data_IF_421461713109
#
_entry.id   IF_421461713109
#
_cell.length_a   1.000
_cell.length_b   1.000
_cell.length_c   1.000
_cell.angle_alpha   90.00
_cell.angle_beta   90.00
_cell.angle_gamma   90.00
#
_symmetry.space_group_name_H-M   'P 1'
#
loop_
_entity.id
_entity.type
_entity.pdbx_description
1 polymer ?
#
# COMPACT_ATOMS: atom_id res chain seq x y z
N UNK A 1 12.47 7.29 30.42
CA UNK A 1 11.51 8.25 29.52
C UNK A 1 10.28 7.48 29.12
N UNK A 2 9.23 8.14 29.66
CA UNK A 2 7.61 8.09 29.84
C UNK A 2 6.83 8.50 28.85
N UNK A 3 7.09 9.21 28.05
CA UNK A 3 6.58 10.57 27.41
C UNK A 3 5.70 9.83 26.30
N UNK A 4 6.34 8.81 25.77
CA UNK A 4 6.02 8.31 23.81
C UNK A 4 5.02 7.37 24.02
N UNK A 5 4.22 6.92 24.81
CA UNK A 5 3.51 5.89 25.41
C UNK A 5 2.07 6.37 25.78
N UNK A 6 1.85 7.56 25.63
CA UNK A 6 0.11 8.17 25.76
C UNK A 6 -0.20 9.26 24.05
N UNK A 7 0.80 8.87 23.31
CA UNK A 7 0.16 9.60 22.49
C UNK A 7 -0.16 8.95 21.21
N UNK A 8 0.07 7.58 21.42
CA UNK A 8 -0.56 6.23 20.09
C UNK A 8 -1.96 6.14 20.39
N UNK A 9 -2.44 6.10 21.75
CA UNK A 9 -3.53 6.31 21.69
C UNK A 9 -4.96 7.67 21.73
N UNK A 10 -4.18 8.74 21.17
CA UNK A 10 -4.41 9.87 21.27
C UNK A 10 -4.60 10.04 19.88
N UNK A 11 -3.85 9.69 18.53
CA UNK A 11 -4.57 9.23 16.92
C UNK A 11 -5.80 8.85 17.19
N UNK A 12 -6.93 9.09 16.59
CA UNK A 12 -7.51 8.19 16.13
C UNK A 12 -7.04 7.69 15.08
N UNK A 13 -7.61 5.95 15.09
CA UNK A 13 -7.10 5.09 14.04
C UNK A 13 -6.00 4.60 13.76
N UNK A 14 -4.70 5.08 15.40
CA UNK A 14 -3.27 4.83 14.64
C UNK A 14 -3.45 3.17 15.36
N UNK A 15 -3.91 2.59 16.23
CA UNK A 15 -4.18 1.18 16.83
C UNK A 15 -5.02 1.01 15.42
N UNK A 16 -5.39 1.00 14.84
CA UNK A 16 -6.78 0.58 13.63
C UNK A 16 -5.38 -0.36 12.46
N UNK A 17 -5.38 -1.72 12.60
CA UNK A 17 -4.73 -2.18 11.50
C UNK A 17 -4.68 -1.98 10.44
N UNK A 18 -5.87 -1.61 10.17
CA UNK A 18 -5.85 -0.98 8.31
C UNK A 18 -5.84 0.39 8.34
N UNK A 19 -5.86 0.98 9.33
CA UNK A 19 -5.71 2.62 8.29
C UNK A 19 -4.23 3.37 8.50
N UNK A 20 -3.73 2.66 9.22
CA UNK A 20 -2.11 3.05 9.03
C UNK A 20 -1.72 2.38 7.63
N UNK A 21 -1.68 1.01 7.92
CA UNK A 21 -1.00 0.36 6.57
C UNK A 21 -2.05 1.05 5.36
N UNK A 22 -3.13 1.60 5.24
CA UNK A 22 -3.92 2.60 4.45
C UNK A 22 -2.84 3.65 3.78
N UNK A 23 -2.44 4.59 5.11
CA UNK A 23 -1.72 5.38 4.73
C UNK A 23 -0.97 5.82 4.18
N UNK A 24 0.32 4.53 5.02
CA UNK A 24 1.83 4.03 4.61
C UNK A 24 2.09 4.01 3.01
N UNK A 25 0.85 2.78 2.40
CA UNK A 25 0.67 2.92 0.89
C UNK A 25 0.21 3.72 0.11
N UNK A 26 -0.69 4.69 0.40
CA UNK A 26 -1.05 5.89 0.05
C UNK A 26 0.39 6.70 -0.31
N UNK A 27 1.28 7.14 0.80
CA UNK A 27 2.19 7.88 0.76
C UNK A 27 3.26 7.00 -0.33
N UNK A 28 3.54 6.48 0.02
CA UNK A 28 4.60 5.55 -0.88
C UNK A 28 4.26 5.53 -2.06
N UNK A 29 2.72 5.30 -2.35
CA UNK A 29 2.40 4.96 -4.53
C UNK A 29 2.49 6.43 -4.21
N UNK A 30 2.21 7.68 -4.02
CA UNK A 30 2.43 8.98 -4.34
C UNK A 30 3.60 9.56 -4.98
N UNK A 31 4.77 9.07 -4.07
CA UNK A 31 5.46 9.33 -4.56
C UNK A 31 6.06 8.29 -5.71
N UNK A 32 5.62 6.70 -5.65
CA UNK A 32 5.92 6.58 -6.89
C UNK A 32 5.02 6.82 -8.51
N UNK A 33 4.17 7.50 -7.84
CA UNK A 33 3.53 8.02 -9.41
C UNK A 33 3.93 9.58 -9.56
N UNK A 34 4.73 10.25 -8.25
CA UNK A 34 5.08 11.20 -9.16
C UNK A 34 6.35 10.93 -10.40
N UNK A 35 6.88 9.93 -10.15
CA UNK A 35 7.70 9.26 -11.23
C UNK A 35 9.45 10.28 -10.84
N UNK A 36 9.30 10.52 -9.35
CA UNK A 36 10.36 11.69 -9.49
C UNK A 36 11.53 10.62 -8.51
N UNK A 37 10.77 9.42 -7.60
CA UNK A 37 11.74 8.72 -6.99
C UNK A 37 11.58 6.95 -6.98
N UNK A 38 13.15 6.53 -6.88
CA UNK A 38 12.80 5.42 -6.78
C UNK A 38 12.35 4.72 -5.70
N UNK A 39 12.12 3.31 -6.22
CA UNK A 39 11.35 2.45 -5.14
C UNK A 39 12.04 2.57 -3.36
N UNK A 40 13.06 2.77 -3.61
CA UNK A 40 13.88 3.02 -2.51
C UNK A 40 13.85 4.17 -2.00
N UNK A 41 13.92 5.05 -2.52
CA UNK A 41 13.82 6.33 -2.46
C UNK A 41 12.78 6.59 -1.25
N UNK A 42 11.58 6.24 -2.37
CA UNK A 42 9.74 5.89 -1.92
C UNK A 42 9.96 5.50 -0.71
N UNK A 43 10.77 4.21 -0.35
CA UNK A 43 10.34 3.46 0.97
C UNK A 43 11.07 4.63 2.23
N UNK A 44 12.57 4.91 1.82
CA UNK A 44 12.86 6.07 2.93
C UNK A 44 12.06 7.70 3.17
N UNK A 45 11.76 8.12 2.48
CA UNK A 45 10.79 8.74 2.74
C UNK A 45 9.26 8.66 3.03
N UNK A 46 8.67 7.45 2.97
CA UNK A 46 7.76 7.16 3.58
C UNK A 46 7.51 6.51 5.42
N UNK A 47 9.27 5.59 5.47
CA UNK A 47 9.56 5.66 6.64
C UNK A 47 10.01 6.84 7.33
N UNK A 48 10.21 7.75 7.02
CA UNK A 48 10.67 9.01 7.41
C UNK A 48 9.28 9.96 8.28
N UNK A 49 8.27 9.73 7.13
CA UNK A 49 6.60 10.25 7.81
C UNK A 49 6.38 9.25 8.74
N UNK A 50 6.42 8.23 8.76
CA UNK A 50 5.48 6.95 9.37
C UNK A 50 6.70 6.81 10.75
N UNK A 51 7.22 7.55 11.62
CA UNK A 51 8.30 7.33 12.61
C UNK A 51 7.71 6.29 13.70
N UNK A 52 6.53 6.25 14.16
CA UNK A 52 5.94 5.52 15.02
C UNK A 52 5.30 4.27 14.71
N UNK A 53 5.42 3.34 13.34
CA UNK A 53 5.55 2.69 12.71
C UNK A 53 6.23 1.94 12.28
N UNK A 54 6.58 0.56 13.28
CA UNK A 54 7.51 -0.33 13.30
C UNK A 54 8.57 -0.72 12.18
N UNK A 55 7.33 -1.16 11.11
CA UNK A 55 7.29 -2.51 10.38
C UNK A 55 7.01 -1.77 8.94
N UNK A 56 7.36 -0.40 8.58
CA UNK A 56 6.13 0.45 7.15
C UNK A 56 6.32 -0.48 5.71
N UNK A 57 8.13 -1.20 5.91
CA UNK A 57 8.24 -2.04 4.48
C UNK A 57 7.18 -3.35 5.05
N UNK A 58 7.69 -4.01 5.75
CA UNK A 58 6.66 -5.21 5.54
C UNK A 58 5.33 -5.57 5.61
N UNK A 59 4.68 -4.28 6.08
CA UNK A 59 3.48 -3.79 5.92
C UNK A 59 3.27 -3.66 4.18
N UNK A 60 3.80 -2.55 4.04
CA UNK A 60 3.53 -2.84 2.35
C UNK A 60 3.88 -3.82 1.41
N UNK A 61 5.22 -4.51 1.91
CA UNK A 61 5.23 -5.81 1.33
C UNK A 61 3.97 -6.51 1.57
N UNK A 62 3.12 -6.78 2.80
CA UNK A 62 1.75 -7.38 2.82
C UNK A 62 0.91 -6.77 2.26
N UNK A 63 0.68 -5.33 2.32
CA UNK A 63 0.02 -4.95 0.97
C UNK A 63 -0.50 -5.34 -0.59
N UNK A 64 1.11 -5.38 -1.13
CA UNK A 64 1.03 -5.69 -2.65
C UNK A 64 0.95 -7.53 -2.35
N UNK A 65 1.25 -8.38 -1.68
CA UNK A 65 0.97 -9.58 -1.82
C UNK A 65 -0.73 -9.36 -1.43
N UNK A 66 -1.68 -8.68 -0.74
CA UNK A 66 -2.88 -8.85 -0.80
C UNK A 66 -3.50 -7.86 -1.76
N UNK A 67 -2.54 -6.84 -2.85
CA UNK A 67 -2.95 -6.89 -4.04
C UNK A 67 -2.80 -7.94 -4.91
N UNK A 68 -2.09 -8.62 -5.40
CA UNK A 68 -1.39 -9.76 -5.79
C UNK A 68 -2.70 -10.63 -5.59
N UNK A 69 -3.32 -11.05 -4.29
CA UNK A 69 -4.62 -11.70 -4.34
C UNK A 69 -5.89 -11.42 -4.88
N UNK A 70 -5.72 -10.13 -4.95
CA UNK A 70 -7.31 -9.19 -5.21
C UNK A 70 -7.07 -9.16 -6.76
N UNK A 71 -6.26 -9.18 -7.77
CA UNK A 71 -6.44 -8.84 -8.89
C UNK A 71 -6.71 -10.52 -9.54
N UNK A 72 -6.03 -11.73 -8.84
CA UNK A 72 -6.42 -13.34 -9.19
C UNK A 72 -7.91 -13.21 -8.56
N UNK A 73 -8.47 -12.50 -7.59
CA UNK A 73 -9.92 -12.78 -7.26
C UNK A 73 -10.71 -11.91 -8.01
N UNK A 74 -10.49 -10.94 -8.78
CA UNK A 74 -10.76 -9.83 -10.05
C UNK A 74 -10.91 -10.94 -11.31
N UNK A 75 -9.86 -11.77 -11.51
CA UNK A 75 -9.93 -12.15 -12.66
C UNK A 75 -11.22 -13.25 -12.29
N UNK A 76 -11.65 -13.90 -10.83
CA UNK A 76 -12.47 -15.51 -11.10
C UNK A 76 -13.38 -14.81 -11.53
N UNK A 77 -14.34 -13.24 -10.53
CA UNK A 77 -15.41 -12.40 -10.67
C UNK A 77 -15.34 -11.74 -12.31
N UNK A 78 -14.24 -12.20 -13.72
CA UNK A 78 -14.35 -11.83 -14.81
C UNK A 78 -14.97 -12.71 -15.14
N UNK A 79 -14.22 -13.84 -15.01
CA UNK A 79 -14.30 -15.30 -15.51
C UNK A 79 -15.65 -15.89 -15.30
N UNK A 80 -16.69 -14.95 -14.24
CA UNK A 80 -18.00 -15.51 -14.23
C UNK A 80 -18.87 -14.25 -14.66
N UNK A 81 -18.53 -13.79 -15.66
CA UNK A 81 -19.46 -12.54 -16.12
C UNK A 81 -19.88 -11.57 -15.02
N UNK A 82 -19.61 -11.08 -14.13
CA UNK A 82 -19.93 -10.37 -13.44
C UNK A 82 -19.51 -8.76 -13.11
N UNK A 83 -18.47 -8.94 -13.97
CA UNK A 83 -17.95 -7.57 -14.39
C UNK A 83 -17.42 -7.36 -15.52
N UNK A 84 -17.45 -6.11 -16.22
CA UNK A 84 -16.99 -5.69 -17.78
C UNK A 84 -15.60 -6.25 -18.01
N UNK A 85 -14.83 -6.19 -19.12
CA UNK A 85 -13.33 -6.11 -19.81
C UNK A 85 -12.98 -5.25 -18.90
N UNK A 86 -13.49 -3.79 -19.37
CA UNK A 86 -12.99 -2.53 -18.80
C UNK A 86 -12.72 -2.28 -17.46
N UNK A 87 -13.32 -3.01 -16.48
CA UNK A 87 -13.24 -3.15 -15.41
C UNK A 87 -11.99 -3.97 -14.78
N UNK A 88 -12.16 -5.34 -15.39
CA UNK A 88 -11.01 -5.83 -15.43
C UNK A 88 -9.81 -5.34 -15.88
N UNK A 89 -9.67 -4.63 -16.80
CA UNK A 89 -8.51 -3.89 -17.09
C UNK A 89 -7.83 -3.08 -16.36
N UNK A 90 -8.57 -2.45 -15.71
CA UNK A 90 -8.41 -1.68 -14.37
C UNK A 90 -7.47 -2.07 -13.47
N UNK A 91 -7.61 -3.14 -13.33
CA UNK A 91 -6.70 -3.64 -11.89
C UNK A 91 -5.84 -4.46 -12.89
N UNK A 92 -5.87 -4.80 -13.95
CA UNK A 92 -4.60 -5.46 -14.57
C UNK A 92 -3.19 -4.35 -14.83
N UNK A 93 -3.92 -3.07 -15.51
CA UNK A 93 -3.29 -1.98 -15.93
C UNK A 93 -2.41 -1.47 -14.48
N UNK A 94 -3.33 -1.51 -13.86
CA UNK A 94 -2.63 -1.10 -12.46
C UNK A 94 -1.25 -1.94 -11.74
N UNK A 95 -1.89 -3.44 -11.62
CA UNK A 95 -0.85 -4.57 -11.19
C UNK A 95 0.36 -4.23 -12.15
N UNK A 96 0.50 -4.42 -13.22
CA UNK A 96 1.34 -4.18 -14.43
C UNK A 96 2.36 -2.98 -14.00
N UNK A 97 1.18 -1.77 -13.93
CA UNK A 97 2.45 -0.33 -13.65
C UNK A 97 3.26 -0.78 -12.24
N UNK A 98 2.56 -1.10 -11.20
CA UNK A 98 2.96 -1.33 -9.72
C UNK A 98 4.48 -2.46 -9.98
N UNK A 99 4.12 -3.69 -10.53
CA UNK A 99 5.05 -4.62 -10.69
C UNK A 99 6.17 -4.40 -11.18
N UNK A 100 6.33 -3.17 -12.02
CA UNK A 100 7.16 -2.36 -12.62
C UNK A 100 7.76 -1.75 -11.96
N UNK A 101 7.48 -1.28 -10.99
CA UNK A 101 8.21 0.08 -10.58
C UNK A 101 8.65 -0.49 -8.64
N UNK A 102 7.70 -1.35 -8.04
CA UNK A 102 7.46 -1.79 -6.38
C UNK A 102 8.87 -2.70 -6.48
N UNK A 103 10.37 -2.45 -6.49
CA UNK A 103 11.05 -3.57 -5.70
C UNK A 103 11.56 -2.91 -4.35
N UNK A 104 10.66 -3.28 -3.76
CA UNK A 104 10.98 -3.35 -2.14
C UNK A 104 12.30 -3.85 -1.50
#
# INVERSE_FOLDING_TARGET
MPLLHVYIHSLPYASDVNVAGGLIAKHYLEHMISGTASSQEALSKTESVFTSCGHVKADLERGFRFWQGLVLGIKAVKDSGDITEDTYNEFVEADQWLQKRNKL
#
